data_IF_176700975634
#
_entry.id   IF_176700975634
#
_cell.length_a   1.000
_cell.length_b   1.000
_cell.length_c   1.000
_cell.angle_alpha   90.00
_cell.angle_beta   90.00
_cell.angle_gamma   90.00
#
_symmetry.space_group_name_H-M   'P 1'
#
loop_
_entity.id
_entity.type
_entity.pdbx_description
1 polymer ?
#
# COMPACT_ATOMS: atom_id res chain seq x y z
N UNK A 1 20.43 12.17 -1.69
CA UNK A 1 19.32 11.60 -1.57
C UNK A 1 18.77 11.66 -0.73
N UNK A 2 18.45 12.79 0.51
CA UNK A 2 18.02 13.30 1.47
C UNK A 2 17.04 12.03 1.85
N UNK A 3 17.13 11.54 2.77
CA UNK A 3 15.54 10.53 3.44
C UNK A 3 14.90 11.39 4.13
N UNK A 4 13.71 11.57 3.52
CA UNK A 4 12.81 11.95 3.90
C UNK A 4 12.51 12.07 5.79
N UNK A 5 12.00 12.71 6.78
CA UNK A 5 11.95 12.69 8.03
C UNK A 5 10.76 11.75 7.94
N UNK A 6 10.43 10.80 8.50
CA UNK A 6 8.77 10.44 8.79
C UNK A 6 9.11 9.67 10.49
N UNK A 7 9.46 10.93 11.36
CA UNK A 7 9.97 10.52 12.63
C UNK A 7 8.24 10.52 13.39
N UNK A 8 7.70 11.72 12.66
CA UNK A 8 6.46 12.14 13.05
C UNK A 8 5.24 11.03 13.09
N UNK A 9 5.15 9.66 12.01
CA UNK A 9 4.49 8.38 11.94
C UNK A 9 4.74 7.88 13.36
N UNK A 10 5.45 7.96 14.38
CA UNK A 10 5.40 7.53 16.08
C UNK A 10 3.97 7.99 16.57
N UNK A 11 3.81 9.19 16.40
CA UNK A 11 2.80 10.02 17.24
C UNK A 11 1.45 9.54 16.39
N UNK A 12 1.14 9.06 15.61
CA UNK A 12 0.09 9.19 14.97
C UNK A 12 -0.48 7.46 15.14
N UNK A 13 -1.55 7.33 14.98
CA UNK A 13 -2.59 6.32 15.14
C UNK A 13 -2.34 5.60 13.68
N UNK A 14 -1.63 4.41 14.33
CA UNK A 14 -1.57 3.84 12.80
C UNK A 14 -2.53 2.35 12.56
N UNK A 15 -2.66 1.92 11.42
CA UNK A 15 -3.81 0.72 11.39
C UNK A 15 -2.90 -0.24 10.27
N UNK A 16 -2.55 -1.17 10.94
CA UNK A 16 -1.80 -2.86 10.60
C UNK A 16 -2.48 -3.33 9.93
N UNK A 17 -1.48 -3.91 8.87
CA UNK A 17 -2.19 -5.36 7.74
C UNK A 17 -2.25 -6.57 9.31
N UNK A 18 -2.81 -7.37 8.96
CA UNK A 18 -2.89 -8.50 9.50
C UNK A 18 -1.37 -9.38 9.66
N UNK A 19 -1.00 -10.03 10.53
CA UNK A 19 0.25 -10.80 10.76
C UNK A 19 -0.18 -12.04 9.08
N UNK A 20 1.69 -12.14 8.76
CA UNK A 20 1.49 -12.64 7.58
C UNK A 20 1.02 -11.99 6.10
N UNK A 21 0.61 -11.21 6.31
CA UNK A 21 0.28 -10.17 5.32
C UNK A 21 1.52 -9.88 4.33
N UNK A 22 1.23 -10.42 3.34
CA UNK A 22 2.45 -9.44 2.32
C UNK A 22 2.54 -7.74 1.87
N UNK A 23 1.46 -7.40 2.31
CA UNK A 23 1.54 -6.09 2.46
C UNK A 23 2.09 -5.46 4.07
N UNK A 24 1.81 -6.41 5.13
CA UNK A 24 2.30 -5.94 6.23
C UNK A 24 4.11 -6.22 5.98
N UNK A 25 4.29 -6.86 5.47
CA UNK A 25 5.83 -7.45 5.33
C UNK A 25 6.57 -6.50 4.78
N UNK A 26 5.82 -5.91 3.47
CA UNK A 26 6.63 -4.80 2.86
C UNK A 26 6.38 -3.24 3.36
N UNK A 27 5.31 -3.04 4.10
CA UNK A 27 5.46 -2.01 4.79
C UNK A 27 6.64 -1.97 6.11
N UNK A 28 6.71 -3.28 7.03
CA UNK A 28 7.50 -2.93 8.09
C UNK A 28 8.61 -2.97 7.29
N UNK A 29 9.08 -3.38 6.50
CA UNK A 29 10.45 -2.93 5.33
C UNK A 29 10.57 -1.70 5.30
N UNK A 30 9.81 -1.04 4.93
CA UNK A 30 10.13 0.23 4.40
C UNK A 30 10.47 0.84 5.69
N UNK A 31 9.10 0.95 6.67
CA UNK A 31 9.57 1.57 7.93
C UNK A 31 10.85 1.59 8.47
N UNK A 32 11.63 0.24 8.76
CA UNK A 32 13.10 -0.29 8.77
C UNK A 32 13.54 0.01 8.21
N UNK A 33 13.19 0.37 6.72
CA UNK A 33 14.66 1.30 5.85
C UNK A 33 14.80 3.13 6.52
N UNK A 34 13.65 3.79 6.90
CA UNK A 34 13.57 4.48 7.73
C UNK A 34 14.17 4.83 8.89
N UNK A 35 14.46 3.90 9.80
CA UNK A 35 14.83 3.52 11.28
C UNK A 35 13.76 3.56 11.91
N UNK A 36 12.58 3.24 11.24
CA UNK A 36 11.10 3.16 12.54
C UNK A 36 11.02 1.99 12.69
N UNK A 37 10.95 1.66 14.28
CA UNK A 37 10.92 -0.08 14.35
C UNK A 37 9.12 -0.18 15.00
N UNK A 38 8.45 -0.99 13.95
CA UNK A 38 7.04 -1.23 14.39
C UNK A 38 6.44 -1.61 15.63
N UNK A 39 7.19 -1.80 16.72
CA UNK A 39 7.04 -1.67 18.04
C UNK A 39 7.04 -0.68 19.08
N UNK A 40 7.27 0.78 17.57
CA UNK A 40 7.07 2.25 18.34
C UNK A 40 6.01 2.56 17.63
N UNK A 41 5.49 2.44 17.22
CA UNK A 41 4.46 2.76 16.37
C UNK A 41 2.90 2.67 16.92
N UNK A 42 2.13 3.16 17.33
CA UNK A 42 1.07 3.97 17.83
C UNK A 42 -0.12 2.54 17.01
N UNK A 43 -0.06 1.49 16.91
CA UNK A 43 -1.04 0.38 16.31
C UNK A 43 -2.55 0.57 16.83
N UNK A 44 -3.24 1.03 16.38
CA UNK A 44 -4.42 1.05 17.13
C UNK A 44 -5.47 -0.15 16.71
N UNK A 45 -5.62 -0.55 15.68
CA UNK A 45 -5.95 -1.86 14.79
C UNK A 45 -5.30 -2.46 14.20
N UNK A 46 -5.13 -4.22 14.00
CA UNK A 46 -5.29 -5.01 12.50
C UNK A 46 -6.19 -5.04 11.81
N UNK A 47 -6.41 -5.32 10.74
CA UNK A 47 -7.43 -5.53 9.97
C UNK A 47 -6.70 -6.49 8.53
N UNK A 48 -7.80 -7.43 8.22
CA UNK A 48 -7.32 -8.30 7.41
C UNK A 48 -7.53 -7.67 5.56
N UNK A 49 -8.80 -7.32 6.03
CA UNK A 49 -9.27 -5.96 4.56
C UNK A 49 -8.53 -4.85 4.19
N UNK A 50 -8.72 -4.76 3.20
CA UNK A 50 -7.63 -3.35 2.53
C UNK A 50 -8.93 -2.47 2.30
N UNK A 51 -9.96 -2.51 2.51
CA UNK A 51 -11.39 -2.10 2.15
C UNK A 51 -11.40 -1.36 3.29
N UNK A 52 -11.56 -2.45 4.79
CA UNK A 52 -11.81 -1.88 5.78
C UNK A 52 -10.53 -0.76 6.26
N UNK A 53 -9.15 -1.31 5.78
CA UNK A 53 -8.23 -0.28 6.24
C UNK A 53 -7.99 1.50 5.98
N UNK A 54 -9.10 1.14 4.27
CA UNK A 54 -8.90 2.18 3.79
C UNK A 54 -10.17 3.17 4.40
N UNK A 55 -11.37 2.70 4.59
CA UNK A 55 -12.83 3.06 4.97
C UNK A 55 -12.40 3.77 6.69
N UNK A 56 -11.30 3.20 7.22
CA UNK A 56 -11.11 3.95 8.62
C UNK A 56 -9.83 5.14 8.45
N UNK A 57 -9.51 5.03 7.45
CA UNK A 57 -8.71 5.67 7.53
C UNK A 57 -9.72 7.38 6.56
N UNK A 58 -10.48 6.64 6.03
CA UNK A 58 -11.05 8.01 5.72
C UNK A 58 -11.77 8.49 6.65
N UNK A 59 -12.22 7.70 7.43
CA UNK A 59 -12.92 8.19 8.67
C UNK A 59 -11.88 8.56 9.89
N UNK A 60 -10.50 9.06 9.13
CA UNK A 60 -9.96 9.35 10.13
C UNK A 60 -9.34 8.84 11.51
N UNK A 61 -9.61 7.71 11.49
CA UNK A 61 -9.11 6.40 12.74
C UNK A 61 -7.52 6.68 12.85
N UNK A 62 -6.76 7.18 11.56
CA UNK A 62 -5.14 7.18 11.47
C UNK A 62 -5.02 6.77 10.20
N UNK A 63 -3.45 6.29 10.06
CA UNK A 63 -2.91 5.91 8.85
C UNK A 63 -2.88 4.66 8.70
N UNK A 64 -2.43 4.82 7.62
CA UNK A 64 -2.03 3.14 6.67
C UNK A 64 -0.63 3.23 5.86
N UNK A 65 0.37 2.37 6.03
CA UNK A 65 1.02 2.35 5.10
C UNK A 65 0.13 0.84 3.91
N UNK A 66 0.15 1.06 2.44
CA UNK A 66 -0.83 -0.09 1.50
C UNK A 66 -0.38 0.34 0.14
N UNK A 67 -0.54 -0.61 -0.94
CA UNK A 67 -0.14 -0.09 -2.37
C UNK A 67 -0.98 0.87 -2.49
N UNK A 68 -0.24 1.84 -3.78
CA UNK A 68 -1.74 3.10 -3.97
C UNK A 68 -2.46 2.75 -5.02
N UNK A 69 -2.39 1.60 -6.07
CA UNK A 69 -3.14 1.00 -6.57
C UNK A 69 -4.21 0.20 -5.80
N UNK A 70 -4.26 0.18 -4.78
CA UNK A 70 -5.44 -0.27 -4.01
C UNK A 70 -6.29 0.76 -3.08
N UNK A 71 -5.82 1.97 -3.34
CA UNK A 71 -6.11 3.47 -2.57
C UNK A 71 -6.35 4.38 -3.60
N UNK A 72 -6.37 3.72 -5.19
CA UNK A 72 -6.41 4.59 -6.47
C UNK A 72 -7.45 5.31 -6.58
N UNK A 73 -9.00 4.83 -6.26
CA UNK A 73 -10.13 5.15 -6.00
C UNK A 73 -10.23 6.34 -4.99
N UNK A 74 -10.05 6.30 -3.49
CA UNK A 74 -9.95 6.95 -2.95
C UNK A 74 -9.45 7.80 -2.62
N UNK A 75 -8.26 7.87 -3.76
CA UNK A 75 -6.86 9.13 -3.78
C UNK A 75 -7.62 9.98 -4.81
N UNK A 76 -8.44 9.54 -5.75
CA UNK A 76 -9.14 10.14 -7.04
C UNK A 76 -10.30 10.69 -6.42
N UNK A 77 -10.87 10.18 -5.41
CA UNK A 77 -12.11 10.68 -4.71
C UNK A 77 -11.87 11.70 -3.95
N UNK A 78 -10.90 12.47 -3.40
CA UNK A 78 -9.94 13.36 -2.85
C UNK A 78 -10.39 12.65 -0.84
N UNK A 79 -10.94 11.39 -0.79
CA UNK A 79 -11.28 10.79 0.23
C UNK A 79 -10.14 10.28 1.28
N UNK A 80 -8.96 10.51 0.77
CA UNK A 80 -7.77 9.87 1.39
C UNK A 80 -6.67 10.97 1.09
N UNK A 81 -5.97 11.91 2.26
CA UNK A 81 -4.69 11.99 1.64
C UNK A 81 -3.76 10.89 1.60
N UNK A 82 -2.20 11.50 0.78
CA UNK A 82 -1.62 10.33 0.40
C UNK A 82 0.01 10.90 0.09
N UNK A 83 0.75 9.90 1.23
CA UNK A 83 2.46 10.35 0.46
C UNK A 83 2.95 9.49 -0.17
N UNK A 84 3.87 9.36 -1.00
CA UNK A 84 4.86 8.61 -1.40
C UNK A 84 6.19 8.18 -0.04
N UNK A 85 5.88 7.13 0.04
CA UNK A 85 7.18 6.28 0.55
C UNK A 85 8.16 6.15 0.16
N UNK A 86 9.38 7.02 -0.06
CA UNK A 86 10.51 6.29 -0.91
C UNK A 86 11.05 5.12 -0.47
N UNK A 87 11.45 4.25 -0.96
CA UNK A 87 12.04 2.99 -0.26
C UNK A 87 12.91 2.39 -0.89
N UNK A 88 13.83 1.25 -0.23
CA UNK A 88 15.17 0.77 -1.18
C UNK A 88 14.05 -0.48 -1.80
N UNK A 89 14.01 -0.53 -3.23
CA UNK A 89 13.45 -1.89 -3.92
C UNK A 89 12.67 -1.53 -5.22
N UNK A 90 12.25 -2.39 -5.59
CA UNK A 90 11.63 -2.58 -6.71
C UNK A 90 10.04 -3.57 -6.34
N UNK A 91 8.95 -2.85 -6.65
CA UNK A 91 7.71 -3.14 -6.36
C UNK A 91 7.74 -4.74 -6.40
N UNK A 92 6.67 -5.49 -5.81
CA UNK A 92 6.22 -6.87 -5.37
C UNK A 92 6.21 -7.14 -6.50
N UNK A 93 6.89 -8.55 -7.28
CA UNK A 93 6.44 -8.86 -9.09
C UNK A 93 4.78 -9.86 -7.68
N UNK A 94 3.66 -9.97 -8.88
CA UNK A 94 2.86 -10.35 -9.17
C UNK A 94 3.11 -12.16 -9.53
N UNK A 95 2.76 -13.09 -8.99
CA UNK A 95 3.17 -14.43 -9.86
C UNK A 95 1.81 -15.24 -10.12
N UNK A 96 1.58 -15.54 -11.22
CA UNK A 96 0.46 -16.48 -11.18
C UNK A 96 1.31 -18.02 -11.10
N UNK A 97 0.47 -18.47 -10.24
CA UNK A 97 1.16 -20.11 -10.19
C UNK A 97 0.23 -21.19 -10.58
N UNK A 98 0.34 -21.86 -10.92
CA UNK A 98 -0.56 -23.28 -11.62
C UNK A 98 0.10 -24.39 -11.25
N UNK A 99 -0.64 -25.35 -11.30
CA UNK A 99 0.10 -27.17 -11.05
C UNK A 99 0.10 -27.37 -12.23
N UNK A 100 1.57 -27.25 -13.20
CA UNK A 100 1.80 -27.98 -14.18
C UNK A 100 1.31 -29.67 -14.74
N UNK A 101 0.98 -30.45 -13.74
CA UNK A 101 0.62 -32.05 -13.88
C UNK A 101 -1.25 -31.52 -14.20
N UNK A 102 -2.05 -30.66 -14.17
CA UNK A 102 -2.94 -30.34 -14.36
C UNK A 102 -3.22 -29.74 -16.09
N UNK A 103 -3.85 -29.63 -16.81
CA UNK A 103 -3.89 -29.50 -18.12
C UNK A 103 -5.18 -28.24 -17.61
N UNK A 104 -4.61 -26.94 -18.02
CA UNK A 104 -5.68 -25.43 -17.61
C UNK A 104 -6.76 -25.20 -19.04
N UNK A 105 -7.58 -24.93 -18.41
CA UNK A 105 -9.38 -25.21 -19.01
C UNK A 105 -9.03 -23.53 -19.82
N UNK A 106 -9.58 -24.18 -21.29
CA UNK A 106 -9.32 -22.94 -22.04
C UNK A 106 -9.62 -21.36 -21.82
N UNK A 107 -10.54 -20.67 -20.37
CA UNK A 107 -10.66 -20.13 -19.85
C UNK A 107 -9.46 -19.63 -18.83
N UNK A 108 -8.89 -20.70 -18.08
CA UNK A 108 -7.87 -20.27 -17.70
C UNK A 108 -6.62 -19.88 -18.46
N UNK A 109 -6.38 -20.56 -19.61
CA UNK A 109 -5.53 -19.91 -20.29
C UNK A 109 -5.47 -18.33 -21.03
N UNK A 110 -6.79 -18.34 -21.52
CA UNK A 110 -7.38 -16.94 -21.90
C UNK A 110 -6.97 -15.82 -20.60
N UNK A 111 -7.40 -16.36 -19.94
CA UNK A 111 -6.76 -15.13 -18.00
C UNK A 111 -5.84 -15.21 -18.51
N UNK A 112 -4.93 -16.14 -18.06
CA UNK A 112 -3.41 -15.77 -18.28
C UNK A 112 -2.78 -14.90 -19.27
N UNK A 113 -3.44 -15.27 -20.36
CA UNK A 113 -2.74 -14.13 -21.31
C UNK A 113 -3.30 -12.76 -21.45
N UNK A 114 -4.68 -12.84 -21.22
CA UNK A 114 -5.00 -11.03 -20.86
C UNK A 114 -4.41 -10.48 -19.62
N UNK A 115 -4.04 -11.39 -18.45
CA UNK A 115 -3.21 -10.33 -17.23
C UNK A 115 -2.15 -10.31 -18.13
N UNK A 116 -1.14 -10.87 -18.61
CA UNK A 116 0.43 -10.95 -19.15
C UNK A 116 0.31 -9.73 -20.14
N UNK A 117 -1.13 -9.66 -21.44
CA UNK A 117 -1.20 -8.12 -21.92
C UNK A 117 -1.36 -7.09 -21.34
N UNK A 118 -2.10 -6.98 -20.52
CA UNK A 118 -2.73 -5.87 -19.31
C UNK A 118 -0.99 -5.53 -18.90
N UNK A 119 -0.40 -6.35 -18.13
CA UNK A 119 0.65 -6.12 -17.93
C UNK A 119 1.72 -5.39 -18.05
N UNK A 120 2.34 -6.20 -19.41
CA UNK A 120 3.54 -6.10 -20.47
C UNK A 120 3.26 -4.56 -21.22
N UNK A 121 1.73 -4.53 -21.57
CA UNK A 121 1.73 -2.76 -21.92
C UNK A 121 1.31 -1.66 -20.77
N UNK A 122 1.59 -2.21 -19.55
CA UNK A 122 1.49 -1.63 -18.56
C UNK A 122 3.14 -1.32 -17.96
N UNK A 123 4.22 -2.21 -18.24
CA UNK A 123 5.65 -2.50 -17.83
C UNK A 123 6.05 -1.24 -18.95
N UNK A 124 5.61 -1.31 -20.21
CA UNK A 124 6.40 0.28 -20.52
C UNK A 124 6.33 1.87 -19.90
N UNK A 125 5.63 2.12 -18.93
CA UNK A 125 5.18 2.92 -18.02
C UNK A 125 6.36 2.48 -16.69
N UNK A 126 7.48 2.33 -16.92
CA UNK A 126 7.96 1.41 -15.28
C UNK A 126 7.71 2.15 -13.95
N UNK A 127 7.81 3.93 -14.05
CA UNK A 127 8.15 4.62 -13.38
C UNK A 127 7.05 5.26 -12.05
N UNK A 128 5.82 4.52 -12.88
CA UNK A 128 4.82 5.02 -11.89
C UNK A 128 3.77 3.98 -11.23
N UNK A 129 4.46 2.56 -11.12
CA UNK A 129 4.13 1.34 -10.33
C UNK A 129 4.49 0.61 -9.33
N UNK A 130 5.48 1.91 -8.52
CA UNK A 130 6.12 1.57 -7.38
C UNK A 130 6.07 2.33 -5.91
N UNK A 131 4.70 3.30 -5.98
CA UNK A 131 4.43 4.06 -4.84
C UNK A 131 3.44 3.44 -3.63
N UNK A 132 4.75 3.26 -2.86
CA UNK A 132 3.80 2.28 -1.86
C UNK A 132 3.42 4.12 -1.33
N UNK A 133 2.51 4.22 -0.33
CA UNK A 133 1.27 5.06 0.43
C UNK A 133 1.26 5.17 1.39
N UNK A 134 1.53 5.84 2.17
CA UNK A 134 1.23 6.69 3.55
C UNK A 134 -0.58 7.19 3.35
N UNK A 135 -1.69 7.01 3.85
CA UNK A 135 -2.71 7.34 4.14
C UNK A 135 -2.93 8.28 5.36
N UNK A 136 -3.24 9.53 4.92
CA UNK A 136 -3.53 10.50 5.99
C UNK A 136 -4.78 11.25 5.93
N UNK A 137 -5.86 11.17 6.57
CA UNK A 137 -6.71 12.08 6.94
C UNK A 137 -7.14 12.55 7.57
N UNK A 138 -6.72 14.17 7.65
CA UNK A 138 -6.54 15.14 8.22
C UNK A 138 -8.27 15.99 8.16
N UNK A 139 -9.13 15.30 9.18
CA UNK A 139 -10.29 15.75 9.66
C UNK A 139 -10.12 17.27 9.77
N UNK A 140 -10.22 18.16 9.32
CA UNK A 140 -10.43 19.19 9.49
C UNK A 140 -9.74 20.29 10.76
N UNK A 141 -8.64 20.06 11.37
CA UNK A 141 -8.10 20.60 11.87
C UNK A 141 -7.07 21.78 11.76
N UNK A 142 -6.45 21.52 10.33
CA UNK A 142 -5.70 22.37 10.06
C UNK A 142 -6.64 23.73 8.85
N UNK A 143 -7.49 24.15 9.34
CA UNK A 143 -7.70 25.29 9.21
C UNK A 143 -7.97 26.43 10.21
N UNK A 144 -6.48 26.62 11.19
CA UNK A 144 -5.53 27.48 11.63
C UNK A 144 -4.48 27.71 10.65
N UNK A 145 -4.54 27.94 9.39
CA UNK A 145 -3.32 28.77 8.94
C UNK A 145 -3.84 30.62 9.30
N UNK A 146 -2.78 30.90 10.31
CA UNK A 146 -2.48 32.73 10.23
C UNK A 146 -1.18 32.87 9.50
#
# INVERSE_FOLDING_TARGET
MEKEDLSWLKNEPYIMREEGSGTRKEAEKQLKWYGIDVERLAIVASMESQEAIKRSVANGMGISIISRLAAEEEIRAGKVLWRKVPGEGEGRDINIVYNKNFHLSKSAERFIRVVKEMYEIKSRSRWERKAWLIGYVYKQAALLSF
#
